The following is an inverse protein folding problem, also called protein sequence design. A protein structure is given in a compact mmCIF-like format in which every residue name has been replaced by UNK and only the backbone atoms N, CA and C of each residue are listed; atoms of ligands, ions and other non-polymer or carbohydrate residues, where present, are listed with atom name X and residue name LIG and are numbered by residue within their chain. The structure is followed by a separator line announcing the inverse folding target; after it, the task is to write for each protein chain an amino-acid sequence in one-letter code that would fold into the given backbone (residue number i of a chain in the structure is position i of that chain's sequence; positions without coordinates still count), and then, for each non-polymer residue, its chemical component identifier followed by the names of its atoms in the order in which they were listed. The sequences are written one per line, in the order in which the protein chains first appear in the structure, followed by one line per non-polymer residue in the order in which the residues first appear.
data_IF_475122360668
#
_entry.id   IF_475122360668
#
_cell.length_a   1.000
_cell.length_b   1.000
_cell.length_c   1.000
_cell.angle_alpha   90.00
_cell.angle_beta   90.00
_cell.angle_gamma   90.00
#
_symmetry.space_group_name_H-M   'P 1'
#
loop_
_entity.id
_entity.type
_entity.pdbx_description
1 polymer ?
#
# COMPACT_ATOMS: atom_id res chain seq x y z
N UNK A 1 45.76 -38.88 -2.48
CA UNK A 1 45.62 -37.56 -2.35
C UNK A 1 45.09 -36.59 -2.42
N UNK A 2 44.06 -36.64 -3.48
CA UNK A 2 43.05 -35.60 -4.25
C UNK A 2 41.46 -35.41 -3.22
N UNK A 3 41.54 -36.69 -2.86
CA UNK A 3 40.08 -37.05 -2.45
C UNK A 3 40.44 -36.58 -0.77
N UNK A 4 40.82 -36.31 -0.25
CA UNK A 4 40.83 -36.11 1.64
C UNK A 4 41.06 -34.60 1.14
N UNK A 5 41.50 -33.62 0.41
CA UNK A 5 41.05 -32.18 0.48
C UNK A 5 39.82 -31.99 0.45
N UNK A 6 39.03 -32.42 -0.71
CA UNK A 6 37.41 -32.07 -0.98
C UNK A 6 36.50 -32.66 0.12
N UNK A 7 37.14 -33.53 1.05
CA UNK A 7 36.16 -33.74 2.14
C UNK A 7 36.47 -32.77 3.49
N UNK A 8 37.58 -32.44 3.60
CA UNK A 8 38.32 -31.77 4.34
C UNK A 8 37.71 -30.29 3.96
N UNK A 9 37.55 -29.95 3.16
CA UNK A 9 36.64 -28.50 2.07
C UNK A 9 35.23 -28.30 2.78
N UNK A 10 35.20 -29.80 2.56
CA UNK A 10 33.36 -29.77 2.42
C UNK A 10 33.03 -29.97 3.90
N UNK A 11 33.87 -30.57 4.70
CA UNK A 11 33.66 -30.58 6.40
C UNK A 11 33.66 -29.37 7.24
N UNK A 12 34.76 -28.59 6.35
CA UNK A 12 35.16 -27.06 6.95
C UNK A 12 33.87 -26.33 6.36
N UNK A 13 33.46 -26.09 5.42
CA UNK A 13 32.00 -25.64 4.81
C UNK A 13 30.35 -25.95 5.72
N UNK A 14 30.87 -27.22 6.33
CA UNK A 14 29.45 -27.69 7.15
C UNK A 14 30.36 -27.83 9.00
N UNK A 15 31.15 -27.35 8.90
CA UNK A 15 31.84 -26.47 10.27
C UNK A 15 31.85 -25.18 10.51
N UNK A 16 31.64 -24.29 9.56
CA UNK A 16 31.49 -23.08 9.76
C UNK A 16 29.73 -22.47 10.12
N UNK A 17 29.47 -21.82 10.66
CA UNK A 17 29.78 -21.67 11.78
C UNK A 17 28.59 -21.50 12.52
N UNK A 18 27.72 -22.39 13.43
CA UNK A 18 26.71 -22.61 14.42
C UNK A 18 26.37 -20.89 14.95
N UNK A 19 27.24 -19.67 14.56
CA UNK A 19 27.32 -18.44 15.35
C UNK A 19 26.56 -17.39 14.59
N UNK A 20 26.35 -17.80 13.23
CA UNK A 20 24.96 -16.71 12.67
C UNK A 20 23.78 -17.19 12.86
N UNK A 21 23.52 -16.35 14.13
CA UNK A 21 21.90 -16.21 14.84
C UNK A 21 21.41 -15.48 13.87
N UNK A 22 20.55 -16.30 12.97
CA UNK A 22 19.47 -15.67 12.76
C UNK A 22 19.00 -14.80 13.13
N UNK A 23 18.82 -13.29 13.45
CA UNK A 23 17.68 -12.05 14.16
C UNK A 23 16.52 -12.61 13.38
N UNK A 24 15.92 -13.40 14.11
CA UNK A 24 14.42 -13.83 13.92
C UNK A 24 13.26 -12.78 14.53
N UNK A 25 12.74 -12.15 14.41
CA UNK A 25 11.66 -11.45 15.09
C UNK A 25 10.42 -11.56 15.39
N UNK A 26 9.61 -11.91 15.41
CA UNK A 26 8.18 -12.01 15.70
C UNK A 26 8.03 -10.48 16.16
N UNK A 27 6.80 -10.38 14.94
CA UNK A 27 5.98 -9.00 15.84
C UNK A 27 4.66 -8.97 15.11
N UNK A 28 3.81 -7.75 15.41
CA UNK A 28 2.46 -7.85 15.01
C UNK A 28 1.32 -6.80 15.70
N UNK A 29 0.54 -6.53 15.15
CA UNK A 29 -0.39 -5.41 15.48
C UNK A 29 -1.54 -5.51 15.61
N UNK A 30 -2.35 -5.64 16.75
CA UNK A 30 -3.65 -5.82 17.10
C UNK A 30 -4.37 -4.75 17.04
N UNK A 31 -5.72 -4.18 16.04
CA UNK A 31 -6.31 -2.61 15.51
C UNK A 31 -7.87 -3.59 15.52
N UNK A 32 -8.66 -2.86 16.44
CA UNK A 32 -10.39 -2.96 16.69
C UNK A 32 -10.83 -1.80 17.02
N UNK A 33 -11.51 -1.14 16.06
CA UNK A 33 -12.63 -0.36 16.79
C UNK A 33 -13.75 -1.05 16.67
N UNK A 34 -15.24 0.13 17.31
CA UNK A 34 -16.34 0.56 17.11
C UNK A 34 -16.55 1.36 16.16
N UNK A 35 -17.15 1.40 15.04
CA UNK A 35 -17.16 2.46 13.59
C UNK A 35 -18.96 3.06 13.89
N UNK A 36 -19.12 3.88 13.83
CA UNK A 36 -20.48 4.35 13.30
C UNK A 36 -20.82 4.79 11.81
N UNK A 37 -21.41 4.33 11.05
CA UNK A 37 -21.05 4.79 9.59
C UNK A 37 -22.59 5.31 8.80
N UNK A 38 -22.45 6.30 8.49
CA UNK A 38 -23.90 6.96 7.82
C UNK A 38 -23.28 7.19 6.12
N UNK A 39 -24.18 6.43 5.11
CA UNK A 39 -23.44 6.33 4.00
C UNK A 39 -24.92 6.68 3.21
N UNK A 40 -25.09 7.85 2.64
CA UNK A 40 -25.94 8.17 2.22
C UNK A 40 -27.04 7.87 1.25
N UNK A 41 -26.25 6.74 0.44
CA UNK A 41 -26.45 6.43 -0.79
C UNK A 41 -27.19 4.91 -0.99
N UNK A 42 -27.18 4.75 0.41
CA UNK A 42 -26.84 2.75 0.12
C UNK A 42 -28.01 1.62 1.56
N UNK A 43 -27.72 2.93 3.09
CA UNK A 43 -28.15 1.99 3.88
C UNK A 43 -28.79 3.14 4.78
N UNK A 44 -29.47 2.53 5.70
CA UNK A 44 -29.74 3.38 6.84
C UNK A 44 -28.16 3.46 7.77
N UNK A 45 -27.82 4.23 8.34
CA UNK A 45 -26.44 4.40 9.26
C UNK A 45 -26.55 3.07 10.40
N UNK A 46 -25.62 2.62 10.39
CA UNK A 46 -25.16 1.80 11.41
C UNK A 46 -24.02 1.66 12.28
N UNK A 47 -23.98 0.57 13.08
CA UNK A 47 -22.42 0.31 14.01
C UNK A 47 -21.78 -0.87 13.77
N UNK A 48 -20.79 -1.27 13.89
CA UNK A 48 -19.77 -2.58 13.34
C UNK A 48 -18.83 -2.29 14.51
N UNK A 49 -18.08 -3.39 14.63
CA UNK A 49 -16.83 -3.80 15.29
C UNK A 49 -15.77 -4.14 13.91
N UNK A 50 -15.16 -3.60 13.78
CA UNK A 50 -13.76 -3.24 12.45
C UNK A 50 -12.52 -3.77 12.44
N UNK A 51 -11.89 -4.48 12.00
CA UNK A 51 -10.97 -4.98 12.17
C UNK A 51 -9.96 -4.02 10.96
N UNK A 52 -8.92 -3.36 12.04
CA UNK A 52 -8.40 -2.03 11.10
C UNK A 52 -6.77 -2.70 10.82
N UNK A 53 -6.92 -3.42 10.01
CA UNK A 53 -5.38 -3.92 9.40
C UNK A 53 -4.84 -4.69 10.82
N UNK A 54 -5.15 -5.60 11.20
CA UNK A 54 -4.76 -6.38 12.25
C UNK A 54 -3.53 -6.94 11.14
N UNK A 55 -2.59 -7.74 12.37
CA UNK A 55 -1.68 -8.39 11.65
C UNK A 55 -0.25 -9.09 12.26
N UNK A 56 0.03 -10.11 11.44
CA UNK A 56 1.30 -10.82 12.71
C UNK A 56 2.25 -11.25 11.34
N UNK A 57 3.35 -10.95 11.89
CA UNK A 57 4.51 -11.60 11.17
C UNK A 57 5.60 -12.11 11.97
N UNK A 58 6.70 -12.24 10.92
CA UNK A 58 7.95 -12.52 11.05
C UNK A 58 9.15 -12.06 9.91
N UNK A 59 10.04 -11.82 10.77
CA UNK A 59 11.02 -10.82 9.96
C UNK A 59 12.45 -11.19 10.59
N UNK A 60 13.28 -11.31 9.81
CA UNK A 60 14.50 -11.21 10.04
C UNK A 60 15.78 -11.15 9.07
N UNK A 61 17.09 -11.84 9.68
CA UNK A 61 18.72 -10.87 8.92
C UNK A 61 18.79 -12.47 9.08
N UNK A 62 19.98 -13.01 8.32
CA UNK A 62 20.98 -14.13 8.63
C UNK A 62 22.64 -13.45 7.68
N UNK A 63 23.68 -12.68 8.30
CA UNK A 63 24.78 -12.49 8.10
C UNK A 63 25.79 -13.26 7.28
N UNK A 64 25.82 -12.88 5.90
CA UNK A 64 26.37 -14.27 5.10
C UNK A 64 28.21 -14.35 5.38
N UNK A 65 28.76 -12.75 5.95
CA UNK A 65 29.95 -12.62 5.70
C UNK A 65 30.18 -11.45 4.31
N UNK A 66 31.46 -10.69 5.13
CA UNK A 66 31.80 -9.76 3.51
C UNK A 66 30.59 -8.76 3.16
N UNK A 67 29.80 -8.32 4.38
CA UNK A 67 29.02 -7.51 4.20
C UNK A 67 27.74 -7.38 3.63
N UNK A 68 27.52 -9.01 3.46
CA UNK A 68 26.48 -9.62 2.64
C UNK A 68 25.25 -10.19 3.53
N UNK A 69 24.21 -10.11 3.37
CA UNK A 69 22.51 -10.47 4.68
C UNK A 69 21.90 -10.84 3.62
N UNK A 70 21.42 -12.21 4.13
CA UNK A 70 19.96 -12.58 3.57
C UNK A 70 18.89 -11.89 4.40
N UNK A 71 17.78 -11.28 3.58
CA UNK A 71 17.03 -10.94 4.55
C UNK A 71 15.32 -11.21 4.24
N UNK A 72 14.55 -11.29 5.21
CA UNK A 72 13.20 -12.21 4.59
C UNK A 72 12.17 -11.57 5.55
N UNK A 73 11.27 -11.48 5.25
CA UNK A 73 9.49 -11.11 5.88
C UNK A 73 8.43 -12.46 5.34
N UNK A 74 7.50 -12.20 6.52
CA UNK A 74 6.12 -12.99 6.24
C UNK A 74 5.18 -12.29 7.04
N UNK A 75 3.95 -11.17 6.52
CA UNK A 75 3.44 -10.98 7.15
C UNK A 75 2.14 -11.35 6.85
N UNK A 76 1.23 -11.53 7.08
CA UNK A 76 -0.09 -12.00 7.19
C UNK A 76 -1.42 -10.70 8.01
N UNK A 77 -2.12 -10.51 7.00
CA UNK A 77 -3.61 -10.16 7.71
C UNK A 77 -4.12 -10.71 8.46
N UNK A 78 -4.68 -10.44 9.89
CA UNK A 78 -5.45 -11.47 10.56
C UNK A 78 -6.84 -10.63 11.14
N UNK A 79 -7.90 -11.07 11.04
CA UNK A 79 -8.63 -11.01 11.09
C UNK A 79 -9.55 -11.21 12.40
N UNK A 80 -9.29 -9.82 13.25
CA UNK A 80 -9.66 -10.36 15.40
C UNK A 80 -11.09 -10.09 14.91
N UNK A 81 -11.74 -9.65 14.16
CA UNK A 81 -13.47 -9.53 14.83
C UNK A 81 -14.50 -10.74 14.01
N UNK A 82 -14.05 -11.21 12.98
CA UNK A 82 -14.90 -12.15 12.72
C UNK A 82 -13.87 -13.87 12.26
N UNK A 83 -12.84 -13.22 12.37
CA UNK A 83 -12.17 -14.63 12.62
C UNK A 83 -11.74 -15.35 11.07
N UNK A 84 -11.10 -16.51 10.73
CA UNK A 84 -10.80 -16.72 9.30
C UNK A 84 -9.53 -17.16 9.43
N UNK A 85 -8.59 -17.14 8.91
CA UNK A 85 -7.77 -18.11 7.92
C UNK A 85 -7.13 -16.48 8.03
N UNK A 86 -5.62 -16.98 8.07
CA UNK A 86 -4.80 -15.26 7.32
C UNK A 86 -4.69 -14.92 6.36
N UNK A 87 -5.18 -13.47 6.07
CA UNK A 87 -4.80 -13.17 4.72
C UNK A 87 -3.30 -13.08 3.79
N UNK A 88 -3.86 -13.13 2.73
CA UNK A 88 -2.21 -13.24 1.51
C UNK A 88 -1.77 -11.49 1.38
N UNK A 89 -2.67 -10.74 1.39
CA UNK A 89 -2.25 -9.47 0.95
C UNK A 89 -1.32 -8.53 1.99
N UNK A 90 -0.35 -9.53 2.15
CA UNK A 90 0.64 -8.61 3.25
C UNK A 90 2.45 -8.95 2.83
N UNK A 91 3.56 -7.87 2.64
CA UNK A 91 4.68 -8.71 2.70
C UNK A 91 5.03 -9.89 2.56
N UNK A 92 5.29 -10.35 1.77
CA UNK A 92 6.30 -12.07 1.84
C UNK A 92 7.42 -12.12 0.52
N UNK A 93 8.51 -11.72 1.14
CA UNK A 93 9.81 -11.82 0.40
C UNK A 93 10.63 -12.46 1.16
N UNK A 94 11.88 -12.87 0.07
CA UNK A 94 13.37 -13.24 0.38
C UNK A 94 14.24 -12.52 -0.75
N UNK A 95 14.99 -11.90 0.20
CA UNK A 95 16.29 -11.30 -0.56
C UNK A 95 17.95 -10.89 0.14
N UNK A 96 18.72 -10.15 -0.58
CA UNK A 96 19.96 -9.86 -0.45
C UNK A 96 20.19 -8.58 -0.37
N UNK A 97 21.27 -8.07 1.14
CA UNK A 97 21.33 -6.64 1.16
C UNK A 97 22.50 -6.37 1.45
N UNK A 98 23.59 -6.08 0.48
CA UNK A 98 25.31 -5.48 1.07
C UNK A 98 25.19 -4.04 0.87
N UNK A 99 26.36 -3.58 0.37
CA UNK A 99 27.19 -2.60 0.59
C UNK A 99 26.45 -2.04 -1.25
N UNK A 100 26.29 -2.64 -1.93
CA UNK A 100 24.72 -2.51 -3.50
C UNK A 100 23.88 -2.10 -2.79
N UNK A 101 22.98 -2.22 -2.16
CA UNK A 101 21.65 -1.70 -1.73
C UNK A 101 20.82 -3.35 -1.53
N UNK A 102 19.80 -3.34 -1.81
CA UNK A 102 18.95 -4.83 -1.79
C UNK A 102 18.31 -5.30 -3.22
N UNK A 103 18.49 -6.64 -3.00
CA UNK A 103 16.99 -7.14 -4.35
C UNK A 103 16.72 -8.03 -3.47
N UNK A 104 15.29 -8.05 -3.76
CA UNK A 104 14.16 -8.71 -3.14
C UNK A 104 13.37 -9.23 -4.09
N UNK A 105 12.84 -10.41 -3.76
CA UNK A 105 11.53 -11.48 -4.65
C UNK A 105 10.26 -11.94 -3.93
N UNK A 106 9.02 -11.33 -4.55
CA UNK A 106 7.98 -11.76 -3.22
C UNK A 106 7.36 -11.22 -3.70
N UNK A 107 6.12 -10.52 -2.72
CA UNK A 107 4.68 -9.48 -2.74
C UNK A 107 5.68 -8.76 -1.59
N UNK A 108 5.71 -7.31 -2.40
CA UNK A 108 6.40 -6.26 -1.35
C UNK A 108 5.42 -4.60 -1.44
N UNK A 109 6.05 -3.92 -0.61
CA UNK A 109 5.29 -2.51 -0.93
C UNK A 109 6.36 -2.13 -1.98
N UNK A 110 5.32 -1.31 -2.56
CA UNK A 110 5.84 -0.81 -3.99
C UNK A 110 6.87 0.60 -3.45
N UNK A 111 7.53 0.97 -4.61
CA UNK A 111 8.48 2.42 -4.49
C UNK A 111 7.12 3.51 -4.74
N UNK A 112 6.04 3.09 -5.30
CA UNK A 112 5.07 3.93 -5.25
C UNK A 112 4.43 4.79 -3.83
N UNK A 113 3.86 3.41 -3.10
CA UNK A 113 3.82 3.53 -1.82
C UNK A 113 4.89 4.30 -0.98
N UNK A 114 5.87 3.85 -1.40
CA UNK A 114 7.36 4.25 0.04
C UNK A 114 7.34 5.69 -0.60
N UNK A 115 6.86 6.56 -1.89
CA UNK A 115 6.39 8.00 -1.88
C UNK A 115 4.78 8.43 -1.36
N UNK A 116 4.36 8.00 -1.37
CA UNK A 116 2.32 8.37 -1.06
C UNK A 116 2.57 8.21 0.29
N UNK A 117 3.03 7.19 1.01
CA UNK A 117 2.44 6.63 2.53
C UNK A 117 3.15 7.52 3.45
N UNK A 118 3.53 8.57 3.09
CA UNK A 118 4.03 9.99 4.07
C UNK A 118 2.82 10.36 4.41
N UNK A 119 1.56 10.11 3.91
CA UNK A 119 0.27 11.02 4.57
C UNK A 119 -0.63 9.95 4.83
N UNK A 120 -0.27 8.62 5.29
CA UNK A 120 -0.78 7.70 6.01
C UNK A 120 -0.35 7.64 7.61
N UNK A 121 -1.09 8.29 8.03
CA UNK A 121 -1.21 9.14 9.52
C UNK A 121 -2.30 8.30 10.61
N UNK A 122 -3.63 7.78 10.06
CA UNK A 122 -4.87 7.50 10.63
C UNK A 122 -4.50 5.95 11.33
N UNK A 123 -5.33 5.43 12.20
CA UNK A 123 -5.69 4.79 12.87
C UNK A 123 -6.74 3.26 12.14
N UNK A 124 -7.42 4.07 11.52
CA UNK A 124 -8.80 3.71 11.45
C UNK A 124 -8.40 3.14 9.62
N UNK A 125 -8.93 2.30 9.00
CA UNK A 125 -9.02 1.94 8.19
C UNK A 125 -9.63 1.95 7.31
N UNK A 126 -10.69 2.71 7.63
CA UNK A 126 -12.01 3.47 6.90
C UNK A 126 -11.50 4.96 6.76
N UNK A 127 -10.25 5.03 6.72
CA UNK A 127 -9.61 6.73 6.75
C UNK A 127 -9.31 6.74 4.62
N UNK A 128 -9.65 7.48 4.40
CA UNK A 128 -9.81 8.02 2.65
C UNK A 128 -8.37 8.50 2.52
N UNK A 129 -7.28 7.63 3.33
CA UNK A 129 -5.87 8.37 2.81
C UNK A 129 -5.22 8.04 1.11
N UNK A 130 -3.82 8.69 1.26
CA UNK A 130 -3.74 8.68 -0.52
C UNK A 130 -3.47 6.99 -1.16
N UNK A 131 -3.51 6.33 0.09
CA UNK A 131 -3.30 4.86 -0.24
C UNK A 131 -4.78 4.14 -0.27
N UNK A 132 -5.61 5.01 -0.04
CA UNK A 132 -7.54 4.60 -0.34
C UNK A 132 -7.92 5.30 -1.01
N UNK A 133 -7.32 6.45 -1.77
CA UNK A 133 -8.00 6.87 -2.82
C UNK A 133 -7.75 6.57 -4.17
N UNK A 134 -6.65 6.97 -4.54
CA UNK A 134 -6.15 6.78 -6.04
C UNK A 134 -5.12 5.80 -5.69
N UNK A 135 -4.22 5.12 -6.08
CA UNK A 135 -3.24 3.77 -6.53
C UNK A 135 -3.28 3.09 -5.58
N UNK A 136 -4.01 3.12 -4.28
CA UNK A 136 -4.21 2.48 -3.50
C UNK A 136 -5.08 1.64 -3.53
N UNK A 137 -6.40 1.87 -3.62
CA UNK A 137 -7.74 1.70 -3.41
C UNK A 137 -8.65 1.40 -4.60
N UNK A 138 -8.54 1.78 -5.49
CA UNK A 138 -9.59 1.70 -6.87
C UNK A 138 -8.94 0.23 -7.12
N UNK A 139 -8.37 0.03 -7.47
CA UNK A 139 -8.13 -1.77 -7.58
C UNK A 139 -8.27 -2.75 -6.85
N UNK A 140 -9.01 -1.80 -5.53
CA UNK A 140 -9.67 -2.92 -4.69
C UNK A 140 -10.97 -2.95 -4.13
N UNK A 141 -11.42 -1.75 -4.55
CA UNK A 141 -13.02 -1.15 -4.34
C UNK A 141 -13.89 -1.99 -5.38
N UNK A 142 -14.53 -3.05 -4.81
CA UNK A 142 -15.60 -3.73 -5.28
C UNK A 142 -16.69 -2.61 -5.19
N UNK A 143 -17.28 -2.23 -5.81
CA UNK A 143 -18.55 -1.57 -5.42
C UNK A 143 -19.93 -2.07 -5.17
N UNK A 144 -19.31 -3.42 -4.48
CA UNK A 144 -20.02 -3.83 -3.71
C UNK A 144 -20.60 -3.64 -2.06
N UNK A 145 -21.51 -2.31 -1.86
CA UNK A 145 -21.62 -2.20 -0.49
C UNK A 145 -21.70 -3.48 0.39
N UNK A 146 -20.91 -4.01 0.90
CA UNK A 146 -21.34 -5.06 1.81
C UNK A 146 -20.30 -6.56 1.54
N UNK A 147 -19.68 -6.18 0.35
CA UNK A 147 -18.36 -7.22 0.06
C UNK A 147 -17.03 -6.80 0.90
N UNK A 148 -16.70 -7.47 1.71
CA UNK A 148 -15.78 -7.77 2.30
C UNK A 148 -14.11 -7.53 1.99
N UNK A 149 -13.40 -6.12 2.34
CA UNK A 149 -11.77 -5.90 1.17
C UNK A 149 -11.02 -7.52 1.12
N UNK A 150 -11.45 -8.31 1.45
CA UNK A 150 -10.48 -9.46 1.18
C UNK A 150 -10.53 -9.98 -0.25
N UNK A 151 -11.50 -9.10 -0.74
CA UNK A 151 -12.00 -10.08 -2.16
C UNK A 151 -11.33 -9.35 -2.93
N UNK A 152 -10.36 -8.54 -2.76
CA UNK A 152 -9.51 -7.85 -3.68
C UNK A 152 -8.50 -8.75 -4.12
N UNK A 153 -8.47 -10.14 -4.18
CA UNK A 153 -7.30 -10.85 -4.27
C UNK A 153 -6.81 -10.87 -5.84
N UNK A 154 -6.14 -10.07 -6.53
CA UNK A 154 -5.98 -10.15 -7.94
C UNK A 154 -5.99 -8.65 -8.71
N UNK A 155 -5.01 -8.33 -8.27
CA UNK A 155 -4.22 -6.65 -8.72
C UNK A 155 -4.73 -5.31 -8.42
N UNK A 156 -4.32 -5.31 -7.96
CA UNK A 156 -4.07 -3.81 -8.19
C UNK A 156 -3.90 -2.61 -7.09
N UNK A 157 -4.01 -3.34 -5.70
CA UNK A 157 -3.22 -2.15 -4.83
C UNK A 157 -1.80 -1.20 -5.03
N UNK A 158 -1.77 -0.18 -5.79
CA UNK A 158 -0.47 0.54 -6.26
C UNK A 158 0.42 0.16 -4.83
N UNK A 159 -0.05 0.20 -3.35
CA UNK A 159 0.86 -0.24 -2.02
C UNK A 159 1.34 -1.59 -2.30
N UNK A 160 0.85 -2.72 -3.02
CA UNK A 160 2.06 -3.91 -2.96
C UNK A 160 2.03 -4.70 -4.02
N UNK A 161 2.42 -5.12 -4.49
CA UNK A 161 3.03 -5.85 -5.73
C UNK A 161 3.38 -7.61 -5.19
N UNK A 162 2.68 -8.43 -6.06
CA UNK A 162 3.37 -9.89 -6.40
C UNK A 162 4.10 -10.19 -7.02
N UNK A 163 4.74 -11.49 -7.13
CA UNK A 163 5.38 -11.64 -8.17
C UNK A 163 6.41 -10.57 -8.63
N UNK A 164 6.95 -10.17 -7.45
CA UNK A 164 8.00 -9.02 -7.74
C UNK A 164 9.32 -8.86 -7.20
N UNK A 165 10.14 -8.45 -8.19
CA UNK A 165 11.42 -8.24 -8.17
C UNK A 165 11.72 -6.55 -7.68
N UNK A 166 12.82 -6.48 -6.77
CA UNK A 166 12.62 -5.75 -6.45
C UNK A 166 14.19 -4.79 -6.38
N UNK A 167 14.67 -4.01 -6.50
CA UNK A 167 15.74 -3.70 -6.28
C UNK A 167 16.01 -2.32 -5.43
N UNK A 168 16.59 -1.95 -4.39
CA UNK A 168 16.19 -0.88 -3.77
C UNK A 168 18.12 -0.52 -3.39
N UNK A 169 18.56 1.09 -4.11
CA UNK A 169 19.67 1.26 -3.64
C UNK A 169 20.33 1.59 -2.35
N UNK A 170 22.00 1.78 -1.98
CA UNK A 170 22.17 1.94 -0.52
C UNK A 170 21.62 3.88 -0.84
N UNK A 171 21.72 4.12 0.48
CA UNK A 171 21.30 5.98 0.69
C UNK A 171 22.71 6.69 0.66
N UNK A 172 22.97 7.45 -0.19
CA UNK A 172 23.88 8.78 -0.60
C UNK A 172 23.51 10.11 -0.33
N UNK A 173 23.69 9.66 1.07
CA UNK A 173 23.46 11.40 2.04
C UNK A 173 22.29 11.75 2.04
N UNK A 174 21.46 10.58 2.13
CA UNK A 174 19.49 10.77 2.59
C UNK A 174 19.02 10.87 0.89
N UNK A 175 19.85 10.53 -0.42
CA UNK A 175 19.23 10.19 -1.29
C UNK A 175 19.01 8.62 -1.90
N UNK A 176 17.64 7.94 -2.41
CA UNK A 176 18.10 6.71 -2.46
C UNK A 176 16.79 6.50 -3.58
N UNK A 177 17.14 5.49 -4.09
CA UNK A 177 16.18 5.20 -5.62
C UNK A 177 15.85 3.69 -5.47
N UNK A 178 14.77 3.19 -6.27
CA UNK A 178 13.73 1.65 -5.90
C UNK A 178 13.72 1.26 -7.37
N UNK A 179 13.98 0.20 -7.74
CA UNK A 179 13.04 -0.16 -9.36
C UNK A 179 11.75 -1.22 -8.81
N UNK A 180 11.06 -1.55 -9.37
CA UNK A 180 10.24 -3.27 -8.77
C UNK A 180 9.72 -3.62 -10.01
N UNK A 181 10.10 -4.44 -10.13
CA UNK A 181 9.17 -5.43 -11.29
C UNK A 181 8.13 -6.57 -11.32
N UNK A 182 6.77 -6.60 -11.47
CA UNK A 182 6.07 -7.50 -11.07
C UNK A 182 5.78 -8.51 -12.54
N UNK A 183 5.91 -9.56 -12.60
CA UNK A 183 6.06 -10.55 -13.35
C UNK A 183 5.38 -11.83 -13.37
N UNK A 184 3.94 -11.86 -13.97
CA UNK A 184 3.02 -12.64 -13.32
C UNK A 184 2.67 -12.88 -14.85
N UNK A 185 3.40 -14.68 -14.90
CA UNK A 185 3.08 -15.35 -16.18
C UNK A 185 1.93 -16.13 -16.06
N UNK A 186 1.37 -16.08 -14.88
CA UNK A 186 0.32 -17.37 -15.06
C UNK A 186 -1.14 -16.42 -15.15
N UNK A 187 -0.82 -15.18 -15.41
CA UNK A 187 -2.10 -14.14 -16.27
C UNK A 187 -1.92 -14.28 -17.52
N UNK A 188 -1.03 -14.99 -18.06
CA UNK A 188 -1.07 -14.45 -19.76
C UNK A 188 -1.90 -14.74 -20.29
N UNK A 189 -2.54 -16.12 -20.81
CA UNK A 189 -3.54 -16.47 -21.42
C UNK A 189 -5.06 -16.52 -21.44
N UNK A 190 -5.02 -16.10 -20.40
CA UNK A 190 -6.58 -15.58 -20.22
C UNK A 190 -7.17 -14.56 -19.79
N UNK A 191 -6.59 -13.41 -19.46
CA UNK A 191 -6.70 -12.57 -19.21
C UNK A 191 -6.08 -10.54 -20.11
N UNK A 192 -5.11 -11.32 -21.54
CA UNK A 192 -4.51 -10.40 -22.28
C UNK A 192 -3.30 -10.14 -21.84
N UNK A 193 -2.84 -10.85 -20.81
CA UNK A 193 -1.35 -10.27 -19.86
C UNK A 193 -0.49 -10.67 -20.95
N UNK A 194 0.32 -10.10 -21.78
CA UNK A 194 1.25 -11.31 -23.00
C UNK A 194 2.68 -10.61 -22.42
N UNK A 195 3.29 -10.00 -21.71
CA UNK A 195 4.95 -8.87 -21.55
C UNK A 195 5.17 -10.44 -20.35
N UNK A 196 6.78 -10.15 -20.86
CA UNK A 196 7.33 -10.62 -19.25
C UNK A 196 7.51 -10.10 -17.88
N UNK A 197 7.18 -8.89 -18.09
CA UNK A 197 7.19 -7.64 -17.08
C UNK A 197 5.63 -6.71 -17.44
N UNK A 198 4.74 -7.03 -16.25
CA UNK A 198 3.31 -6.48 -17.06
C UNK A 198 3.32 -5.10 -16.04
N UNK A 199 3.66 -5.28 -14.88
CA UNK A 199 3.99 -3.65 -13.92
C UNK A 199 5.47 -3.39 -13.96
N UNK A 200 5.84 -2.08 -13.73
CA UNK A 200 7.18 -1.80 -13.72
C UNK A 200 6.78 -0.49 -12.78
N UNK A 201 7.99 -0.03 -11.38
CA UNK A 201 7.77 1.17 -10.37
C UNK A 201 8.83 1.51 -10.56
N UNK A 202 8.78 2.66 -10.53
CA UNK A 202 10.43 3.59 -10.03
C UNK A 202 10.39 4.57 -9.25
N UNK A 203 11.20 4.62 -8.18
CA UNK A 203 11.06 5.87 -7.54
C UNK A 203 12.39 6.44 -7.20
N UNK A 204 12.58 8.06 -6.79
CA UNK A 204 13.46 8.70 -6.02
C UNK A 204 13.14 9.53 -4.84
N UNK A 205 13.86 8.96 -4.10
CA UNK A 205 13.93 10.06 -2.59
C UNK A 205 14.82 10.42 -1.88
N UNK A 206 14.61 11.58 -1.22
CA UNK A 206 15.04 12.46 -0.10
C UNK A 206 14.66 12.57 1.04
N UNK A 207 15.99 12.22 1.68
CA UNK A 207 15.47 12.02 3.53
C UNK A 207 16.56 12.83 4.43
N UNK A 208 16.34 14.10 4.98
CA UNK A 208 17.45 14.71 5.60
C UNK A 208 17.06 15.86 6.37
N UNK A 209 17.20 14.92 7.85
CA UNK A 209 16.79 15.69 9.32
C UNK A 209 15.21 15.20 9.05
N UNK A 210 14.35 16.66 9.24
CA UNK A 210 13.16 16.73 9.25
C UNK A 210 12.77 16.33 7.88
N UNK A 211 13.03 16.11 7.03
CA UNK A 211 12.33 16.55 5.82
C UNK A 211 12.17 15.32 4.77
N UNK A 212 11.27 15.02 4.22
CA UNK A 212 11.13 14.04 2.98
C UNK A 212 10.68 14.47 1.60
N UNK A 213 11.14 14.11 0.47
CA UNK A 213 11.00 14.64 -0.73
C UNK A 213 10.81 13.17 -1.64
N UNK A 214 10.12 12.71 -2.03
CA UNK A 214 10.19 11.49 -3.44
C UNK A 214 9.04 11.87 -4.17
N UNK A 215 9.46 11.61 -5.07
CA UNK A 215 8.92 10.98 -6.39
C UNK A 215 8.55 9.36 -6.90
N UNK A 216 7.39 9.38 -7.90
CA UNK A 216 7.27 7.94 -8.83
C UNK A 216 6.43 8.15 -9.45
N UNK A 217 6.54 6.92 -10.12
CA UNK A 217 6.05 6.61 -11.68
C UNK A 217 5.58 4.98 -11.50
N UNK A 218 4.59 4.54 -11.50
CA UNK A 218 4.17 3.24 -12.14
C UNK A 218 3.47 3.25 -13.25
N UNK A 219 4.14 2.10 -14.20
CA UNK A 219 2.82 1.73 -15.28
C UNK A 219 3.04 0.40 -15.19
N UNK A 220 1.50 0.08 -15.88
CA UNK A 220 0.79 -1.60 -16.06
C UNK A 220 0.67 -1.35 -17.78
N UNK A 221 2.06 -2.08 -18.30
CA UNK A 221 1.57 -2.46 -20.00
C UNK A 221 1.23 -3.58 -19.81
N UNK A 222 0.06 -3.86 -20.80
CA UNK A 222 -0.89 -4.83 -20.74
C UNK A 222 -1.66 -5.11 -22.00
N UNK A 223 -1.98 -5.91 -22.96
CA UNK A 223 -2.75 -6.48 -24.05
C UNK A 223 -4.02 -5.33 -23.88
N UNK A 224 -4.83 -5.34 -24.87
CA UNK A 224 -6.35 -4.92 -24.82
C UNK A 224 -6.86 -6.37 -24.76
N UNK A 225 -8.14 -6.08 -23.75
CA UNK A 225 -8.92 -7.41 -23.63
C UNK A 225 -9.75 -6.99 -24.73
N UNK A 226 -10.21 -8.42 -25.59
CA UNK A 226 -10.83 -7.99 -26.28
C UNK A 226 -12.11 -9.18 -25.88
N UNK A 227 -13.48 -8.60 -26.83
CA UNK A 227 -14.33 -9.65 -27.08
C UNK A 227 -14.64 -11.15 -27.46
N UNK A 228 -15.51 -12.22 -27.79
CA UNK A 228 -15.04 -13.45 -28.14
C UNK A 228 -15.26 -12.94 -29.66
N UNK A 229 -15.56 -11.86 -30.33
CA UNK A 229 -15.26 -11.86 -31.68
C UNK A 229 -14.16 -11.04 -31.64
N UNK A 230 -12.85 -10.90 -31.29
CA UNK A 230 -11.44 -9.98 -31.18
C UNK A 230 -11.73 -8.88 -31.44
N UNK A 231 -12.74 -8.25 -30.45
CA UNK A 231 -13.08 -6.26 -30.68
C UNK A 231 -12.19 -5.80 -29.66
N UNK A 232 -11.33 -4.91 -29.41
CA UNK A 232 -11.07 -4.40 -28.13
C UNK A 232 -11.52 -3.94 -27.17
N UNK A 233 -11.76 -4.53 -25.92
CA UNK A 233 -12.35 -4.09 -25.29
C UNK A 233 -12.03 -2.90 -24.14
N UNK A 234 -10.96 -3.03 -23.63
CA UNK A 234 -10.08 -2.05 -22.57
C UNK A 234 -8.59 -2.74 -23.35
N UNK A 235 -8.18 -1.15 -23.43
CA UNK A 235 -6.55 -0.98 -23.18
C UNK A 235 -5.88 -0.91 -22.03
N UNK A 236 -5.00 -1.86 -21.73
CA UNK A 236 -4.30 -2.52 -20.09
C UNK A 236 -3.31 -1.40 -20.47
N UNK A 237 -3.20 -0.21 -21.18
CA UNK A 237 -1.86 0.51 -21.19
C UNK A 237 -2.31 2.06 -19.55
N UNK A 238 -1.65 1.84 -18.64
CA UNK A 238 -2.34 2.46 -17.01
C UNK A 238 -0.79 3.03 -16.85
N UNK A 239 -0.77 4.35 -16.66
CA UNK A 239 0.02 4.98 -15.74
C UNK A 239 -0.09 5.56 -14.85
N UNK A 240 0.74 5.82 -13.82
CA UNK A 240 0.56 6.56 -12.98
C UNK A 240 1.79 7.52 -12.41
N UNK A 241 2.05 8.90 -11.96
CA UNK A 241 2.59 9.29 -11.37
C UNK A 241 2.72 9.73 -9.74
N UNK A 242 3.24 10.12 -8.59
CA UNK A 242 3.13 10.89 -7.32
C UNK A 242 4.41 11.36 -7.03
N UNK A 243 3.81 12.31 -6.23
CA UNK A 243 5.24 12.82 -5.39
C UNK A 243 4.55 13.01 -4.09
N UNK A 244 5.64 12.77 -3.41
CA UNK A 244 5.13 12.81 -1.75
C UNK A 244 6.26 13.59 -1.25
N UNK A 245 5.67 15.07 0.17
CA UNK A 245 6.82 15.53 0.39
C UNK A 245 6.65 15.47 1.94
N UNK A 246 7.14 15.41 2.76
CA UNK A 246 6.96 15.00 4.70
C UNK A 246 7.93 16.23 5.15
N UNK A 247 7.25 16.60 6.12
CA UNK A 247 8.13 17.23 7.75
C UNK A 247 7.77 16.98 8.80
N UNK A 248 8.59 15.71 9.74
CA UNK A 248 8.56 15.53 10.86
C UNK A 248 9.48 16.18 11.91
N UNK A 249 9.09 17.06 12.66
CA UNK A 249 10.07 18.43 13.75
C UNK A 249 9.58 17.92 15.03
N UNK A 250 9.48 16.40 15.46
CA UNK A 250 9.79 16.40 16.58
C UNK A 250 8.14 15.86 17.14
N UNK A 251 7.41 17.14 17.32
CA UNK A 251 6.37 17.38 18.25
C UNK A 251 5.34 17.40 17.29
N UNK A 252 5.22 17.93 15.69
CA UNK A 252 4.70 18.83 14.00
C UNK A 252 5.24 17.71 13.41
N UNK A 253 4.44 17.21 12.50
CA UNK A 253 4.62 15.99 11.33
C UNK A 253 3.01 16.76 10.43
N UNK A 254 3.88 16.84 9.05
CA UNK A 254 3.16 17.04 7.75
C UNK A 254 3.58 16.24 7.04
N UNK A 255 2.67 15.38 6.14
CA UNK A 255 2.36 14.96 4.78
C UNK A 255 1.23 15.48 3.75
N UNK A 256 2.33 15.39 2.49
CA UNK A 256 1.75 15.99 1.36
C UNK A 256 1.77 15.25 0.57
N UNK A 257 0.67 14.92 -0.16
CA UNK A 257 1.26 13.89 -2.11
C UNK A 257 0.43 14.62 -2.65
N UNK A 258 0.85 14.29 -4.15
CA UNK A 258 -0.12 14.90 -5.43
C UNK A 258 -0.09 13.19 -6.21
N UNK A 259 -1.04 12.92 -6.73
CA UNK A 259 -1.12 11.92 -7.71
C UNK A 259 -2.17 11.87 -9.15
N UNK A 260 -1.50 11.68 -9.89
CA UNK A 260 -2.14 11.58 -11.55
C UNK A 260 -1.87 10.30 -12.45
N UNK A 261 -2.99 10.17 -13.07
CA UNK A 261 -2.42 8.78 -14.10
C UNK A 261 -3.81 8.67 -14.45
N UNK A 262 -3.65 7.55 -15.54
CA UNK A 262 -4.79 7.20 -16.31
C UNK A 262 -4.97 5.81 -15.44
N UNK A 263 -4.44 5.15 -14.49
CA UNK A 263 -4.38 4.12 -13.43
C UNK A 263 -5.88 4.18 -13.31
N UNK A 264 -6.37 5.34 -12.54
CA UNK A 264 -7.29 5.60 -11.85
C UNK A 264 -8.92 5.29 -12.76
N UNK A 265 -8.97 5.90 -14.01
CA UNK A 265 -9.52 5.66 -14.82
C UNK A 265 -9.93 4.16 -15.03
N UNK A 266 -9.21 3.07 -15.31
CA UNK A 266 -9.06 1.84 -15.30
C UNK A 266 -10.23 1.22 -13.55
N UNK A 267 -9.52 1.72 -12.51
CA UNK A 267 -9.81 1.44 -11.28
C UNK A 267 -11.45 2.02 -11.11
N UNK A 268 -12.06 2.75 -11.72
CA UNK A 268 -13.07 3.35 -11.65
C UNK A 268 -15.03 2.56 -12.43
N UNK A 269 -14.15 2.53 -14.14
CA UNK A 269 -14.97 2.52 -14.58
C UNK A 269 -15.26 1.72 -15.61
N UNK A 270 -13.98 0.73 -16.14
CA UNK A 270 -14.24 -0.28 -16.83
C UNK A 270 -14.70 -1.77 -17.02
N UNK A 271 -14.39 -2.00 -15.84
CA UNK A 271 -15.44 -3.28 -15.87
C UNK A 271 -16.67 -3.96 -15.46
N UNK A 272 -17.85 -2.83 -15.36
CA UNK A 272 -19.21 -2.71 -14.87
C UNK A 272 -19.82 -2.37 -15.87
N UNK A 273 -19.88 -1.62 -16.23
CA UNK A 273 -20.80 -0.75 -17.63
C UNK A 273 -20.11 -0.46 -18.92
N UNK A 274 -21.24 -0.67 -19.74
CA UNK A 274 -20.92 -0.08 -21.26
C UNK A 274 -20.06 1.45 -21.32
N UNK A 275 -19.30 1.55 -21.42
CA UNK A 275 -18.82 2.63 -21.01
C UNK A 275 -18.40 4.34 -22.21
N UNK A 276 -19.47 3.62 -23.24
CA UNK A 276 -19.70 4.46 -24.09
C UNK A 276 -19.97 6.08 -23.89
N UNK A 277 -21.03 6.13 -22.53
CA UNK A 277 -21.63 6.99 -21.55
C UNK A 277 -20.78 7.68 -20.86
N UNK A 278 -19.92 7.23 -20.33
CA UNK A 278 -18.66 7.68 -19.61
C UNK A 278 -17.28 8.30 -20.59
N UNK A 279 -17.05 9.79 -21.10
CA UNK A 279 -15.63 9.77 -21.56
C UNK A 279 -14.81 10.31 -20.01
N UNK A 280 -14.14 9.92 -20.10
CA UNK A 280 -13.00 11.30 -19.32
C UNK A 280 -12.58 11.87 -20.34
N UNK A 281 -12.58 13.37 -19.52
CA UNK A 281 -12.39 14.05 -20.39
C UNK A 281 -10.66 14.67 -20.34
N UNK A 282 -10.97 14.64 -18.43
CA UNK A 282 -9.31 15.00 -18.21
C UNK A 282 -8.64 13.64 -17.26
N UNK A 283 -7.36 13.65 -17.22
CA UNK A 283 -6.61 12.53 -16.59
C UNK A 283 -7.11 12.63 -15.11
N UNK A 284 -7.56 12.05 -14.21
CA UNK A 284 -7.49 11.97 -13.15
C UNK A 284 -6.27 12.40 -12.17
N UNK A 285 -6.56 13.31 -10.66
CA UNK A 285 -6.15 12.74 -9.71
C UNK A 285 -6.23 13.78 -8.28
N UNK A 286 -5.22 13.11 -7.92
CA UNK A 286 -5.53 13.26 -6.11
C UNK A 286 -4.64 14.59 -5.41
N UNK A 287 -5.25 14.97 -4.55
CA UNK A 287 -4.40 16.19 -3.74
C UNK A 287 -4.71 15.61 -2.36
N UNK A 288 -3.37 15.02 -1.38
CA UNK A 288 -4.07 15.04 0.01
C UNK A 288 -3.13 15.56 0.97
N UNK A 289 -3.44 16.46 2.20
CA UNK A 289 -2.51 16.43 3.30
C UNK A 289 -2.85 16.06 4.34
N UNK A 290 -1.98 16.05 5.15
CA UNK A 290 -1.93 15.41 6.69
C UNK A 290 -1.10 16.67 7.46
N UNK A 291 -1.71 16.56 8.81
CA UNK A 291 -0.68 17.28 9.55
C UNK A 291 -1.08 16.55 11.10
N UNK A 292 -0.02 16.57 12.21
CA UNK A 292 -0.61 15.80 13.35
C UNK A 292 0.24 16.57 13.87
N UNK A 293 0.28 16.77 15.10
CA UNK A 293 0.78 17.47 16.79
C UNK A 293 0.81 16.60 18.07
N UNK A 294 1.54 16.52 18.65
CA UNK A 294 2.26 15.16 19.72
C UNK A 294 2.49 16.27 20.91
N UNK A 295 1.40 15.95 22.21
CA UNK A 295 1.94 16.94 22.83
C UNK A 295 1.64 15.70 24.22
N UNK A 296 2.80 15.52 24.93
CA UNK A 296 2.84 14.59 26.07
C UNK A 296 2.25 13.00 25.40
N UNK A 297 1.54 12.10 25.95
CA UNK A 297 0.46 11.32 25.65
C UNK A 297 0.14 11.61 24.37
N UNK A 298 -0.67 12.76 24.00
CA UNK A 298 -1.95 12.92 23.06
C UNK A 298 -0.93 13.17 21.68
N UNK A 299 -1.93 12.96 20.70
CA UNK A 299 -1.86 13.17 19.44
C UNK A 299 -3.49 13.82 18.63
N UNK A 300 -3.05 14.85 18.43
CA UNK A 300 -4.57 15.48 17.70
C UNK A 300 -3.95 15.13 15.71
N UNK A 301 -4.46 14.64 15.06
CA UNK A 301 -4.92 14.83 13.39
C UNK A 301 -5.41 15.21 12.84
N UNK A 302 -5.24 15.97 11.54
CA UNK A 302 -5.92 16.27 10.87
C UNK A 302 -5.73 15.83 9.00
N UNK A 303 -6.65 15.63 8.14
CA UNK A 303 -6.46 15.50 6.65
C UNK A 303 -7.81 16.26 6.36
N UNK A 304 -7.38 17.08 4.61
CA UNK A 304 -8.02 16.87 3.80
C UNK A 304 -7.36 16.26 2.64
N UNK A 305 -8.53 15.65 1.51
CA UNK A 305 -7.69 15.70 0.61
C UNK A 305 -8.88 15.78 -0.54
N UNK A 306 -8.59 16.29 -2.05
CA UNK A 306 -9.68 16.48 -3.14
C UNK A 306 -9.34 15.13 -4.17
N UNK A 307 -10.35 14.89 -4.56
CA UNK A 307 -9.83 13.77 -5.31
C UNK A 307 -10.63 14.08 -7.00
N UNK A 308 -10.20 14.40 -7.93
CA UNK A 308 -10.82 14.12 -9.47
C UNK A 308 -10.97 13.25 -10.11
N UNK A 309 -12.33 12.57 -10.48
CA UNK A 309 -12.29 11.33 -11.61
C UNK A 309 -12.00 11.83 -12.73
N UNK A 310 -11.84 12.92 -13.23
CA UNK A 310 -11.81 13.14 -15.07
C UNK A 310 -12.74 12.81 -15.48
N UNK A 311 -14.02 12.47 -15.24
CA UNK A 311 -15.02 12.48 -15.71
C UNK A 311 -15.79 13.57 -15.88
N UNK A 312 -16.43 13.72 -17.27
CA UNK A 312 -17.24 15.03 -17.45
C UNK A 312 -18.54 15.07 -16.55
N UNK A 313 -18.74 16.51 -16.32
CA UNK A 313 -20.08 16.72 -15.44
C UNK A 313 -20.14 16.16 -14.11
N UNK A 314 -18.79 15.82 -13.66
CA UNK A 314 -18.92 15.06 -12.52
C UNK A 314 -17.66 15.99 -11.32
N UNK A 315 -18.48 16.32 -10.06
CA UNK A 315 -17.97 16.92 -9.34
C UNK A 315 -16.69 16.28 -9.02
N UNK A 316 -15.35 17.06 -7.90
CA UNK A 316 -14.49 16.15 -7.10
C UNK A 316 -15.11 15.76 -6.30
N UNK A 317 -14.37 15.05 -5.44
CA UNK A 317 -14.95 14.58 -4.23
C UNK A 317 -14.01 14.84 -2.90
N UNK A 318 -14.58 15.62 -2.08
CA UNK A 318 -13.84 15.89 -1.09
C UNK A 318 -13.17 14.93 0.46
N UNK A 319 -12.37 14.86 1.09
CA UNK A 319 -12.27 13.83 1.61
C UNK A 319 -11.56 14.84 3.15
N UNK A 320 -12.10 14.88 4.32
CA UNK A 320 -11.58 15.18 5.79
C UNK A 320 -11.47 14.39 6.69
N UNK A 321 -10.56 14.42 7.70
CA UNK A 321 -10.29 13.44 8.75
C UNK A 321 -9.76 14.01 9.69
N UNK A 322 -10.72 14.05 11.27
CA UNK A 322 -9.59 15.07 12.57
C UNK A 322 -9.72 13.48 13.31
N UNK A 323 -8.63 13.55 13.94
CA UNK A 323 -8.47 12.34 14.94
C UNK A 323 -7.29 12.93 16.05
N UNK A 324 -8.05 11.96 17.39
CA UNK A 324 -7.39 12.23 18.52
C UNK A 324 -6.62 10.75 18.54
N UNK A 325 -5.48 10.73 19.30
CA UNK A 325 -5.36 9.53 19.90
C UNK A 325 -4.48 9.87 21.20
N UNK A 326 -4.58 8.76 22.04
CA UNK A 326 -4.19 8.82 23.36
C UNK A 326 -3.22 7.27 23.76
N UNK A 327 -1.87 7.58 23.87
CA UNK A 327 -0.56 6.79 23.98
C UNK A 327 -0.55 6.27 25.21
N UNK A 328 -1.09 5.26 25.67
CA UNK A 328 -0.61 4.63 26.70
C UNK A 328 0.77 4.42 27.14
N UNK A 329 1.39 4.19 26.58
CA UNK A 329 2.66 3.15 26.31
C UNK A 329 3.09 3.21 24.35
N UNK A 330 4.56 2.97 24.29
CA UNK A 330 4.88 3.04 22.68
C UNK A 330 3.86 1.50 22.27
N UNK A 331 3.64 1.02 22.72
CA UNK A 331 2.56 -0.01 21.84
C UNK A 331 1.46 -0.13 22.05
N UNK A 332 0.93 0.97 23.24
CA UNK A 332 -0.61 0.99 23.46
C UNK A 332 -1.10 2.05 23.01
N UNK A 333 -2.61 2.36 22.53
CA UNK A 333 -3.01 3.38 22.08
C UNK A 333 -4.72 3.42 21.85
N UNK A 334 -5.11 4.27 22.31
CA UNK A 334 -6.89 4.29 21.66
C UNK A 334 -6.22 5.94 20.55
N UNK A 335 -7.77 5.49 19.94
CA UNK A 335 -8.31 6.41 19.08
C UNK A 335 -9.27 7.26 18.91
N UNK A 336 -9.83 8.75 18.50
CA UNK A 336 -11.31 8.40 18.19
C UNK A 336 -11.25 9.24 17.11
N UNK A 337 -11.74 8.71 15.63
CA UNK A 337 -11.59 9.69 14.22
C UNK A 337 -12.67 9.73 13.57
N UNK A 338 -12.81 10.81 13.39
CA UNK A 338 -14.21 11.22 12.74
C UNK A 338 -13.77 11.07 11.11
N UNK A 339 -14.24 10.89 10.00
CA UNK A 339 -13.99 10.61 8.64
C UNK A 339 -15.49 11.22 7.78
N UNK A 340 -15.24 12.18 6.89
CA UNK A 340 -15.89 12.72 6.36
C UNK A 340 -15.65 12.64 4.72
N UNK A 341 -16.68 12.60 3.91
CA UNK A 341 -16.20 12.31 2.05
C UNK A 341 -17.55 13.34 1.88
N UNK A 342 -17.41 14.19 1.09
CA UNK A 342 -18.56 14.90 0.60
C UNK A 342 -18.29 14.64 -1.40
N UNK A 343 -19.35 14.17 -1.84
CA UNK A 343 -19.48 13.84 -3.25
C UNK A 343 -20.17 14.26 -3.67
N UNK A 344 -20.62 15.87 -3.19
CA UNK A 344 -21.84 16.53 -4.10
C UNK A 344 -21.96 16.16 -5.83
N UNK A 345 -22.91 15.35 -6.77
CA UNK A 345 -23.22 15.83 -7.32
C UNK A 345 -22.89 14.70 -8.47
N UNK A 346 -22.04 14.17 -7.43
CA UNK A 346 -21.17 12.57 -8.28
C UNK A 346 -22.24 11.30 -8.28
N UNK A 347 -22.37 10.96 -9.27
CA UNK A 347 -22.80 9.82 -9.34
C UNK A 347 -22.28 8.12 -9.14
N UNK A 348 -21.21 8.36 -8.34
CA UNK A 348 -20.58 7.28 -8.28
C UNK A 348 -19.86 7.40 -6.66
N UNK A 349 -20.02 7.81 -6.18
CA UNK A 349 -19.80 8.25 -4.95
C UNK A 349 -21.22 9.22 -4.05
N UNK A 350 -21.54 8.75 -3.23
CA UNK A 350 -22.24 9.37 -2.33
C UNK A 350 -21.33 9.97 -1.17
N UNK A 351 -22.24 10.66 0.03
CA UNK A 351 -22.12 11.49 0.78
C UNK A 351 -21.43 9.99 1.98
N UNK A 352 -20.41 10.80 2.86
CA UNK A 352 -19.99 9.45 3.99
C UNK A 352 -19.56 10.29 4.87
N UNK A 353 -19.76 9.67 6.07
CA UNK A 353 -19.64 10.09 7.59
C UNK A 353 -19.42 8.55 8.53
N UNK A 354 -18.14 8.91 9.24
CA UNK A 354 -17.67 7.88 9.81
C UNK A 354 -17.23 8.41 11.04
N UNK A 355 -17.53 7.70 12.95
CA UNK A 355 -16.92 7.83 13.74
C UNK A 355 -16.23 6.33 14.11
N UNK A 356 -14.79 6.62 14.01
CA UNK A 356 -14.36 4.95 14.69
C UNK A 356 -14.09 5.39 16.05
N UNK A 357 -13.89 4.56 16.80
CA UNK A 357 -13.34 4.68 18.65
C UNK A 357 -12.54 2.89 18.47
N UNK A 358 -11.17 3.03 18.58
CA UNK A 358 -10.64 2.14 18.66
C UNK A 358 -9.59 1.98 19.65
N UNK A 359 -8.52 1.07 19.38
CA UNK A 359 -7.39 0.34 19.92
C UNK A 359 -6.65 -0.37 19.49
N UNK A 360 -5.58 0.13 19.42
CA UNK A 360 -4.05 -0.45 18.92
C UNK A 360 -3.23 -1.24 19.89
N UNK A 361 -2.88 -2.62 20.09
CA UNK A 361 -1.83 -3.28 20.54
C UNK A 361 -0.39 -3.69 19.64
N UNK A 362 0.78 -3.06 19.82
CA UNK A 362 1.65 -3.52 18.79
C UNK A 362 2.82 -4.15 19.94
N UNK A 363 3.35 -5.72 18.98
CA UNK A 363 3.90 -6.71 20.35
C UNK A 363 5.30 -7.06 19.14
#
# INVERSE_FOLDING_TARGET
MKKSVLALAVAAALAAPLAAQADTILYGSARVSVDYNDLSNATDAYWDVFNNDSRLGVMGSEDLGGGLSAIYQYEFGVDVTEGGSFEGNRPKFLGLKGSFGSVTLGTQETPYYAVTGVTDIFNSGRTFGATSWLGGSFSGYNFNPGQDRTAASGGGSLSRLDNSLMYTSPDFNGFSASVLLSMNGSLNDAQGWSNSVDIWNINAKYSNGPFFAGVTYIALDGDSIVDAGGVPLFDLDLDQWAIGLGYNAGAFSVGFNYEQGTYNEWGLFKPIWNIDLLRSTDTPWNAYLTASYTFGNNVISAAYGQMDTGVEGQDSLDNYVLGYQYNFSKRTRLWVEYIGRNADDNIFYGDQNAVSIGTRVDF
#
